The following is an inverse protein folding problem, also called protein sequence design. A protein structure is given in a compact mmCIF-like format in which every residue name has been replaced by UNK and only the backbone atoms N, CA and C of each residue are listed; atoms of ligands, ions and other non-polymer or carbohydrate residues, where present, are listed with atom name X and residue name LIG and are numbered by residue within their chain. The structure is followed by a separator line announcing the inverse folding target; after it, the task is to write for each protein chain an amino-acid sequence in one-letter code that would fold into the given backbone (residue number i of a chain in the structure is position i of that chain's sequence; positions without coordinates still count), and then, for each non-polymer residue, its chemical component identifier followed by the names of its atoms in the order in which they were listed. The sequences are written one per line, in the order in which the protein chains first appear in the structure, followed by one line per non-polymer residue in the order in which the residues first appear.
data_IF_192896860723
#
_entry.id   IF_192896860723
#
_cell.length_a   1.000
_cell.length_b   1.000
_cell.length_c   1.000
_cell.angle_alpha   90.00
_cell.angle_beta   90.00
_cell.angle_gamma   90.00
#
_symmetry.space_group_name_H-M   'P 1'
#
loop_
_entity.id
_entity.type
_entity.pdbx_description
1 polymer ?
#
# COMPACT_ATOMS: atom_id res chain seq x y z
N UNK A 1 -52.78 20.55 -11.30
CA UNK A 1 -53.16 19.04 -9.86
C UNK A 1 -51.69 19.59 -9.10
N UNK A 2 -51.77 19.38 -7.84
CA UNK A 2 -50.39 19.25 -6.97
C UNK A 2 -50.26 17.45 -7.14
N UNK A 3 -48.98 17.31 -6.84
CA UNK A 3 -48.45 16.05 -6.66
C UNK A 3 -48.11 15.60 -5.19
N UNK A 4 -48.63 14.85 -4.81
CA UNK A 4 -48.83 14.80 -3.23
C UNK A 4 -46.72 14.19 -2.77
N UNK A 5 -46.20 13.39 -3.78
CA UNK A 5 -45.14 13.31 -3.73
C UNK A 5 -44.09 13.51 -4.67
N UNK A 6 -42.66 13.61 -4.69
CA UNK A 6 -41.54 13.72 -6.04
C UNK A 6 -41.86 12.39 -6.90
N UNK A 7 -41.70 11.19 -6.46
CA UNK A 7 -41.84 10.24 -7.15
C UNK A 7 -43.31 9.92 -7.83
N UNK A 8 -44.04 10.32 -7.57
CA UNK A 8 -46.16 10.97 -8.28
C UNK A 8 -45.77 11.63 -9.68
N UNK A 9 -44.77 12.93 -9.06
CA UNK A 9 -44.51 13.67 -10.28
C UNK A 9 -43.59 13.68 -10.94
N UNK A 10 -42.76 12.99 -10.91
CA UNK A 10 -41.36 12.08 -11.50
C UNK A 10 -42.25 10.42 -12.82
N UNK A 11 -43.25 10.03 -12.31
CA UNK A 11 -43.80 9.16 -12.43
C UNK A 11 -44.98 9.24 -13.99
N UNK A 12 -45.58 10.26 -13.57
CA UNK A 12 -46.09 11.64 -14.49
C UNK A 12 -45.65 12.23 -15.59
N UNK A 13 -44.49 13.03 -15.05
CA UNK A 13 -43.39 13.19 -16.28
C UNK A 13 -43.07 12.26 -17.00
N UNK A 14 -42.73 11.18 -16.65
CA UNK A 14 -42.23 9.98 -17.85
C UNK A 14 -43.18 9.56 -18.77
N UNK A 15 -44.53 9.19 -18.09
CA UNK A 15 -45.41 8.83 -19.23
C UNK A 15 -46.13 9.98 -20.04
N UNK A 16 -45.97 11.36 -19.55
CA UNK A 16 -46.36 12.17 -20.10
C UNK A 16 -44.97 13.26 -21.56
N UNK A 17 -43.93 12.09 -20.90
CA UNK A 17 -42.78 12.35 -22.07
C UNK A 17 -42.69 11.10 -23.02
N UNK A 18 -43.68 10.14 -22.76
CA UNK A 18 -43.55 9.41 -23.83
C UNK A 18 -43.83 9.04 -25.03
N UNK A 19 -45.18 10.11 -25.15
CA UNK A 19 -45.43 10.64 -26.65
C UNK A 19 -44.97 11.20 -27.29
N UNK A 20 -44.02 11.38 -28.09
CA UNK A 20 -42.88 12.12 -29.12
C UNK A 20 -44.20 13.10 -29.50
N UNK A 21 -44.97 13.76 -30.00
CA UNK A 21 -46.04 14.78 -30.53
C UNK A 21 -45.74 15.61 -28.68
N UNK A 22 -46.35 15.24 -28.13
CA UNK A 22 -46.85 15.94 -26.36
C UNK A 22 -44.93 16.76 -25.85
N UNK A 23 -43.72 15.37 -25.98
CA UNK A 23 -42.71 16.18 -25.19
C UNK A 23 -42.03 17.00 -27.01
N UNK A 24 -42.19 16.94 -28.09
CA UNK A 24 -42.24 17.98 -29.38
C UNK A 24 -42.49 19.28 -28.79
N UNK A 25 -43.29 19.41 -28.78
CA UNK A 25 -44.94 20.53 -27.89
C UNK A 25 -43.89 21.19 -26.84
N UNK A 26 -43.67 20.26 -25.60
CA UNK A 26 -43.18 20.95 -24.65
C UNK A 26 -41.92 21.44 -24.65
N UNK A 27 -40.85 20.50 -25.70
CA UNK A 27 -39.70 21.47 -26.10
C UNK A 27 -40.38 22.65 -26.37
N UNK A 28 -40.92 23.11 -27.21
CA UNK A 28 -40.61 23.95 -28.13
C UNK A 28 -41.37 25.53 -27.36
N UNK A 29 -41.88 24.91 -26.35
CA UNK A 29 -43.32 25.90 -25.07
C UNK A 29 -41.77 26.23 -24.37
N UNK A 30 -41.01 25.72 -23.79
CA UNK A 30 -39.59 25.67 -23.05
C UNK A 30 -38.36 26.46 -23.96
N UNK A 31 -37.92 26.26 -25.37
CA UNK A 31 -37.26 27.21 -25.84
C UNK A 31 -37.88 28.53 -25.79
N UNK A 32 -39.08 28.42 -26.57
CA UNK A 32 -39.87 30.02 -26.20
C UNK A 32 -40.01 31.01 -25.32
N UNK A 33 -40.56 30.18 -23.86
CA UNK A 33 -39.90 30.47 -22.72
C UNK A 33 -38.42 30.98 -22.22
N UNK A 34 -37.37 30.02 -22.24
CA UNK A 34 -36.10 30.55 -22.50
C UNK A 34 -35.86 31.48 -23.20
N UNK A 35 -36.18 31.55 -24.75
CA UNK A 35 -35.84 33.04 -25.08
C UNK A 35 -36.16 33.94 -24.53
N UNK A 36 -37.92 34.30 -24.45
CA UNK A 36 -38.35 35.75 -23.52
C UNK A 36 -37.93 35.50 -22.56
N UNK A 37 -37.26 34.63 -21.49
CA UNK A 37 -36.68 34.48 -20.39
C UNK A 37 -35.46 35.11 -20.04
N UNK A 38 -34.73 35.10 -20.94
CA UNK A 38 -33.71 34.35 -21.14
C UNK A 38 -32.11 35.38 -19.82
N UNK A 39 -32.47 36.47 -20.17
CA UNK A 39 -31.51 37.47 -19.13
C UNK A 39 -31.70 37.12 -17.79
N UNK A 40 -33.02 37.31 -17.15
CA UNK A 40 -33.66 36.58 -15.78
C UNK A 40 -32.88 35.47 -15.32
N UNK A 41 -33.80 34.20 -16.67
CA UNK A 41 -32.60 32.91 -16.16
C UNK A 41 -31.13 33.00 -16.25
N UNK A 42 -30.22 33.78 -16.61
CA UNK A 42 -29.15 33.76 -16.32
C UNK A 42 -28.72 34.51 -15.56
N UNK A 43 -29.06 35.46 -15.11
CA UNK A 43 -28.95 36.44 -14.04
C UNK A 43 -29.65 35.09 -12.67
N UNK A 44 -30.17 34.43 -12.31
CA UNK A 44 -30.57 34.00 -11.54
C UNK A 44 -29.65 33.32 -11.75
N UNK A 45 -29.57 32.06 -12.77
CA UNK A 45 -28.48 31.05 -12.43
C UNK A 45 -27.06 31.74 -12.11
N UNK A 46 -26.30 32.52 -13.07
CA UNK A 46 -25.19 33.08 -11.99
C UNK A 46 -25.34 33.69 -10.73
N UNK A 47 -25.98 34.10 -9.68
CA UNK A 47 -26.53 34.13 -8.64
C UNK A 47 -26.35 33.05 -7.55
N UNK A 48 -27.31 31.86 -8.52
CA UNK A 48 -27.27 30.61 -7.67
C UNK A 48 -25.62 30.22 -7.83
N UNK A 49 -25.02 30.43 -8.35
CA UNK A 49 -23.72 29.35 -8.91
C UNK A 49 -22.81 30.19 -8.10
N UNK A 50 -22.96 31.64 -8.08
CA UNK A 50 -21.96 32.78 -6.97
C UNK A 50 -21.91 32.27 -5.90
N UNK A 51 -23.45 32.23 -5.07
CA UNK A 51 -23.67 31.86 -3.65
C UNK A 51 -23.40 30.31 -3.28
N UNK A 52 -23.63 29.47 -4.11
CA UNK A 52 -23.08 27.93 -3.85
C UNK A 52 -20.84 27.85 -4.12
N UNK A 53 -20.73 28.57 -5.16
CA UNK A 53 -19.18 28.46 -4.97
C UNK A 53 -18.46 29.21 -3.92
N UNK A 54 -19.40 30.60 -2.87
CA UNK A 54 -18.49 30.62 -1.89
C UNK A 54 -19.19 29.97 -1.05
N UNK A 55 -20.19 29.19 -0.54
CA UNK A 55 -20.50 28.21 0.14
C UNK A 55 -19.45 27.16 0.31
N UNK A 56 -19.53 26.86 -0.80
CA UNK A 56 -18.28 25.65 -0.85
C UNK A 56 -16.50 26.35 -0.53
N UNK A 57 -15.87 27.34 -0.98
CA UNK A 57 -15.43 28.06 -0.39
C UNK A 57 -15.36 28.23 1.24
N UNK A 58 -15.86 28.62 1.86
CA UNK A 58 -16.52 29.08 3.19
C UNK A 58 -16.24 27.32 3.77
N UNK A 59 -16.94 26.29 3.51
CA UNK A 59 -16.88 25.06 3.69
C UNK A 59 -15.40 24.77 3.87
N UNK A 60 -14.41 24.58 2.70
CA UNK A 60 -13.19 24.29 3.06
C UNK A 60 -12.34 25.15 3.57
N UNK A 61 -12.57 26.59 3.76
CA UNK A 61 -11.51 27.40 4.30
C UNK A 61 -11.94 27.17 6.35
N UNK A 62 -13.06 26.49 6.85
CA UNK A 62 -13.36 26.28 7.57
C UNK A 62 -12.62 25.03 8.29
N UNK A 63 -12.52 24.00 7.51
CA UNK A 63 -11.44 22.52 7.82
C UNK A 63 -10.03 22.84 7.52
N UNK A 64 -9.67 23.93 6.36
CA UNK A 64 -8.26 24.26 6.77
C UNK A 64 -7.91 25.16 7.80
N UNK A 65 -8.53 25.61 8.87
CA UNK A 65 -8.49 25.91 10.11
C UNK A 65 -7.82 24.80 11.16
N UNK A 66 -8.25 23.97 10.78
CA UNK A 66 -7.19 22.66 11.87
C UNK A 66 -5.98 22.98 11.89
N UNK A 67 -5.19 22.22 12.85
CA UNK A 67 -3.90 21.71 12.83
C UNK A 67 -3.66 20.40 11.33
N UNK A 68 -2.15 20.71 11.01
CA UNK A 68 -1.57 19.92 9.90
C UNK A 68 -1.87 18.68 10.94
N UNK A 69 -2.18 17.63 10.65
CA UNK A 69 -1.76 16.03 10.64
C UNK A 69 -0.32 15.58 10.61
N UNK A 70 0.88 15.98 10.15
CA UNK A 70 1.99 15.54 10.43
C UNK A 70 2.86 16.78 11.37
N UNK A 71 2.41 17.73 11.21
CA UNK A 71 3.21 18.37 12.15
C UNK A 71 2.57 19.03 13.57
N UNK A 72 1.32 18.99 13.61
CA UNK A 72 0.53 19.78 14.79
C UNK A 72 0.15 21.16 14.58
N UNK A 73 1.14 21.54 13.75
CA UNK A 73 1.11 22.95 13.81
C UNK A 73 0.04 23.83 12.88
N UNK A 74 -0.69 24.65 13.25
CA UNK A 74 -1.82 25.59 12.45
C UNK A 74 -1.12 26.63 11.71
N UNK A 75 -1.92 26.93 10.47
CA UNK A 75 -1.21 27.78 9.33
C UNK A 75 -2.40 28.54 8.80
N UNK A 76 -2.26 29.52 8.41
CA UNK A 76 -2.84 30.45 7.75
C UNK A 76 -3.81 29.61 7.17
N UNK A 77 -5.00 29.53 6.61
CA UNK A 77 -5.54 28.48 5.34
C UNK A 77 -5.19 28.64 4.50
N UNK A 78 -3.97 29.63 3.79
CA UNK A 78 -3.39 29.32 2.58
C UNK A 78 -2.39 28.61 2.24
N UNK A 79 -2.06 28.20 3.58
CA UNK A 79 -0.74 27.63 3.38
C UNK A 79 -1.50 25.96 3.59
N UNK A 80 -2.24 26.05 4.40
CA UNK A 80 -3.20 24.48 4.30
C UNK A 80 -3.85 23.82 3.14
N UNK A 81 -3.61 22.71 3.51
CA UNK A 81 -4.17 21.67 1.76
C UNK A 81 -4.55 20.19 2.38
N UNK A 82 -5.02 19.70 1.58
CA UNK A 82 -6.07 18.43 1.76
C UNK A 82 -4.81 17.11 0.80
N UNK A 83 -4.54 16.61 1.44
CA UNK A 83 -3.65 15.45 0.97
C UNK A 83 -5.15 14.12 0.60
N UNK A 84 -4.99 13.65 -0.51
CA UNK A 84 -5.54 11.83 -0.23
C UNK A 84 -4.81 11.36 0.57
N UNK A 85 -5.62 10.15 0.94
CA UNK A 85 -5.02 9.09 1.62
C UNK A 85 -4.78 8.08 0.75
N UNK A 86 -3.24 7.62 0.91
CA UNK A 86 -3.16 6.23 -0.04
C UNK A 86 -4.25 4.99 -0.26
N UNK A 87 -4.01 4.36 -1.39
CA UNK A 87 -5.58 3.69 -1.45
C UNK A 87 -6.91 3.90 -2.13
N UNK A 88 -7.19 5.00 -1.51
CA UNK A 88 -8.60 5.65 -1.65
C UNK A 88 -8.48 6.46 -3.15
N UNK A 89 -9.37 5.44 -4.17
CA UNK A 89 -9.90 6.16 -5.03
C UNK A 89 -10.50 7.28 -5.06
N UNK A 90 -9.64 8.20 -6.15
CA UNK A 90 -9.56 10.12 -6.04
C UNK A 90 -10.63 10.56 -7.46
N UNK A 91 -11.87 10.77 -6.97
CA UNK A 91 -12.38 11.23 -8.15
C UNK A 91 -12.00 12.38 -8.89
N UNK A 92 -12.01 13.94 -7.83
CA UNK A 92 -11.42 14.92 -8.72
C UNK A 92 -10.18 15.23 -7.26
N UNK A 93 -9.54 16.86 -7.73
CA UNK A 93 -9.12 17.38 -6.62
C UNK A 93 -10.08 18.26 -6.02
N UNK A 94 -9.60 18.91 -4.31
CA UNK A 94 -10.82 19.30 -3.67
C UNK A 94 -10.78 20.91 -4.78
N UNK A 95 -9.75 21.04 -4.92
CA UNK A 95 -9.57 22.80 -5.34
C UNK A 95 -10.25 22.54 -7.10
N UNK A 96 -10.62 21.60 -7.42
CA UNK A 96 -11.25 21.81 -9.07
C UNK A 96 -12.56 21.35 -8.53
N UNK A 97 -12.82 20.89 -7.43
CA UNK A 97 -14.24 20.72 -6.76
C UNK A 97 -15.27 21.93 -6.42
N UNK A 98 -14.04 22.81 -5.35
CA UNK A 98 -14.90 24.04 -4.84
C UNK A 98 -14.98 25.34 -6.15
N UNK A 99 -14.04 24.92 -7.57
CA UNK A 99 -14.43 25.78 -8.54
C UNK A 99 -15.88 25.33 -9.41
N UNK A 100 -16.42 24.04 -8.89
CA UNK A 100 -17.47 23.32 -10.00
C UNK A 100 -18.59 23.78 -9.64
N UNK A 101 -19.64 24.45 -10.12
CA UNK A 101 -20.97 24.58 -9.46
C UNK A 101 -21.95 23.40 -9.55
N UNK A 102 -21.29 22.32 -10.23
CA UNK A 102 -22.18 21.32 -10.95
C UNK A 102 -22.11 20.20 -9.32
N UNK A 103 -20.87 20.13 -8.52
CA UNK A 103 -20.83 19.52 -7.33
C UNK A 103 -21.66 19.92 -6.24
N UNK A 104 -22.29 19.28 -5.99
CA UNK A 104 -23.27 19.20 -4.96
C UNK A 104 -22.10 19.43 -3.50
N UNK A 105 -22.95 19.94 -2.56
CA UNK A 105 -22.20 20.00 -0.61
C UNK A 105 -21.52 18.86 -0.16
N UNK A 106 -22.86 17.41 -0.34
CA UNK A 106 -22.22 16.10 -0.24
C UNK A 106 -21.22 15.68 -0.81
N UNK A 107 -21.39 15.62 -1.76
CA UNK A 107 -20.46 15.20 -2.55
C UNK A 107 -19.56 15.80 -2.92
N UNK A 108 -19.04 17.15 -1.87
CA UNK A 108 -18.00 17.88 -2.00
C UNK A 108 -17.31 17.40 -0.35
N UNK A 109 -18.33 17.28 0.67
CA UNK A 109 -17.96 16.38 1.99
C UNK A 109 -17.41 15.31 1.65
N UNK A 110 -18.26 14.36 1.07
CA UNK A 110 -17.84 13.05 0.83
C UNK A 110 -16.29 12.87 0.59
N UNK A 111 -15.66 13.62 -0.56
CA UNK A 111 -14.19 13.82 -1.20
C UNK A 111 -13.85 14.17 -0.08
N UNK A 112 -13.81 15.07 0.68
CA UNK A 112 -12.93 15.98 1.51
C UNK A 112 -12.80 14.73 2.60
N UNK A 113 -13.81 13.75 3.46
CA UNK A 113 -13.70 12.94 4.33
C UNK A 113 -12.70 12.15 4.01
N UNK A 114 -11.88 11.98 2.74
CA UNK A 114 -10.86 11.15 2.29
C UNK A 114 -9.64 11.71 2.38
N UNK A 115 -9.69 12.98 2.68
CA UNK A 115 -8.11 13.51 2.68
C UNK A 115 -7.66 13.44 4.17
N UNK A 116 -6.47 13.81 4.10
CA UNK A 116 -5.62 14.26 5.61
C UNK A 116 -5.47 15.67 5.06
N UNK A 117 -5.81 16.85 6.40
CA UNK A 117 -5.66 18.22 6.71
C UNK A 117 -3.82 18.29 6.69
N UNK A 118 -3.63 18.61 5.65
CA UNK A 118 -1.86 18.82 5.87
C UNK A 118 -1.16 20.24 5.90
N UNK A 119 -0.72 20.95 6.04
CA UNK A 119 0.76 22.22 5.94
C UNK A 119 1.24 21.92 4.19
N UNK A 120 1.36 23.10 3.31
CA UNK A 120 1.90 22.78 2.45
C UNK A 120 3.75 22.17 2.34
N UNK A 121 4.43 22.14 3.51
CA UNK A 121 5.61 22.08 3.50
C UNK A 121 5.17 20.15 3.64
N UNK A 122 4.95 20.01 4.60
CA UNK A 122 4.23 18.40 4.92
C UNK A 122 3.92 17.23 3.65
N UNK A 123 2.92 18.64 3.20
CA UNK A 123 2.20 17.43 1.73
C UNK A 123 3.08 17.63 0.79
N UNK A 124 4.44 18.47 0.25
CA UNK A 124 5.61 18.42 -0.79
C UNK A 124 6.38 17.32 0.16
N UNK A 125 6.54 17.02 1.44
CA UNK A 125 6.96 15.92 1.77
C UNK A 125 6.55 14.50 1.25
N UNK A 126 5.24 14.57 1.91
CA UNK A 126 4.24 13.31 1.03
C UNK A 126 4.56 13.08 -0.12
N UNK A 127 3.91 14.25 -1.00
CA UNK A 127 4.48 14.03 -2.76
C UNK A 127 5.71 13.63 -2.61
N UNK A 128 6.78 13.97 -2.32
CA UNK A 128 8.03 13.50 -2.94
C UNK A 128 8.12 12.33 -2.37
N UNK A 129 8.05 11.86 -1.18
CA UNK A 129 8.27 10.30 -0.72
C UNK A 129 7.56 9.33 -1.57
N UNK A 130 6.20 9.47 -1.89
CA UNK A 130 5.32 8.82 -3.14
C UNK A 130 6.32 8.47 -4.00
N UNK A 131 6.67 9.92 -4.73
CA UNK A 131 7.39 9.79 -5.60
C UNK A 131 8.70 8.97 -6.02
N UNK A 132 9.57 9.48 -5.02
CA UNK A 132 10.95 8.44 -4.81
C UNK A 132 10.64 7.09 -4.87
N UNK A 133 9.40 6.46 -3.99
CA UNK A 133 9.18 5.28 -4.08
C UNK A 133 8.23 4.58 -5.41
N UNK A 134 7.62 5.67 -5.81
CA UNK A 134 7.32 5.50 -7.31
C UNK A 134 8.55 5.10 -8.36
N UNK A 135 9.57 5.68 -7.89
CA UNK A 135 11.21 6.00 -9.04
C UNK A 135 11.94 4.61 -8.77
N UNK A 136 11.78 4.51 -7.44
CA UNK A 136 12.72 2.57 -7.30
C UNK A 136 11.91 1.66 -7.64
N UNK A 137 12.38 0.60 -8.24
CA UNK A 137 11.35 -0.49 -8.04
C UNK A 137 11.33 -0.65 -6.73
N UNK A 138 10.82 -1.84 -6.91
CA UNK A 138 10.07 -2.60 -5.18
C UNK A 138 11.56 -3.04 -4.81
N UNK A 139 12.29 -3.64 -5.81
CA UNK A 139 13.67 -4.85 -5.23
C UNK A 139 14.50 -3.40 -5.01
N UNK A 140 14.55 -2.31 -5.98
CA UNK A 140 15.82 -1.07 -5.23
C UNK A 140 15.50 -0.50 -3.82
N UNK A 141 13.77 -0.57 -3.74
CA UNK A 141 13.61 0.20 -2.50
C UNK A 141 13.80 -0.80 -1.43
N UNK A 142 13.62 -2.45 -1.37
CA UNK A 142 14.23 -3.33 -0.70
C UNK A 142 15.61 -3.00 -0.22
N UNK A 143 16.08 -3.33 -1.45
CA UNK A 143 17.42 -3.13 -0.73
C UNK A 143 17.93 -2.14 -0.02
N UNK A 144 17.46 -0.92 -0.25
CA UNK A 144 17.65 0.56 0.56
C UNK A 144 17.19 0.40 1.97
N UNK A 145 15.97 -0.24 1.98
CA UNK A 145 15.39 -0.32 3.39
C UNK A 145 16.24 -1.68 4.17
N UNK A 146 16.57 -2.80 3.78
CA UNK A 146 17.54 -3.95 4.23
C UNK A 146 18.81 -2.91 5.08
N UNK A 147 19.33 -2.09 3.35
CA UNK A 147 20.43 -1.58 3.88
C UNK A 147 21.09 -0.78 5.14
N UNK A 148 20.15 -0.26 5.17
CA UNK A 148 19.72 1.10 6.16
C UNK A 148 18.81 0.70 7.24
N UNK A 149 18.23 -0.43 6.97
CA UNK A 149 17.70 -1.42 9.01
C UNK A 149 18.99 -1.87 9.40
N UNK A 150 19.46 -2.72 8.86
CA UNK A 150 20.57 -3.79 9.51
C UNK A 150 22.21 -2.56 9.59
N UNK A 151 22.08 -1.84 8.62
CA UNK A 151 23.34 -0.42 9.21
C UNK A 151 23.13 0.08 10.58
N UNK A 152 21.89 0.34 10.71
CA UNK A 152 21.38 1.56 11.62
C UNK A 152 21.63 0.47 12.95
N UNK A 153 21.50 -1.04 13.09
CA UNK A 153 22.21 -1.47 14.46
C UNK A 153 23.45 -2.11 14.39
N UNK A 154 24.31 -1.58 13.34
CA UNK A 154 25.80 -2.05 12.95
C UNK A 154 25.49 -3.53 12.97
N UNK A 155 24.84 -4.40 12.32
CA UNK A 155 24.56 -5.77 12.38
C UNK A 155 26.00 -6.19 11.06
N UNK A 156 26.33 -7.02 11.46
CA UNK A 156 27.80 -7.76 11.07
C UNK A 156 27.38 -9.42 10.81
N UNK A 157 28.03 -10.06 9.85
CA UNK A 157 28.13 -11.29 9.77
C UNK A 157 28.38 -11.89 10.40
N UNK A 158 28.35 -13.46 10.72
CA UNK A 158 28.82 -13.59 12.72
C UNK A 158 30.87 -14.11 12.25
N UNK A 159 30.85 -14.53 10.79
CA UNK A 159 32.07 -15.11 10.67
C UNK A 159 32.74 -14.26 9.91
N UNK A 160 32.50 -13.82 8.93
CA UNK A 160 33.07 -12.37 7.94
C UNK A 160 33.18 -11.13 8.53
N UNK A 161 32.73 -10.72 8.98
CA UNK A 161 32.70 -9.12 10.00
C UNK A 161 32.24 -7.93 8.97
N UNK A 162 31.95 -8.85 7.74
CA UNK A 162 30.85 -7.91 6.31
C UNK A 162 29.61 -7.54 6.79
N UNK A 163 29.28 -6.54 6.41
CA UNK A 163 28.13 -5.81 6.53
C UNK A 163 27.20 -6.78 6.51
N UNK A 164 25.41 -6.94 7.59
CA UNK A 164 25.05 -7.74 6.91
C UNK A 164 23.91 -7.72 6.20
N UNK A 165 24.27 -6.88 5.38
CA UNK A 165 22.96 -6.86 3.84
C UNK A 165 24.07 -7.92 2.78
N UNK A 166 24.61 -8.56 2.61
CA UNK A 166 25.57 -9.18 2.27
C UNK A 166 24.86 -10.51 2.09
N UNK A 167 24.38 -11.01 3.05
CA UNK A 167 23.37 -11.94 3.08
C UNK A 167 22.04 -12.01 2.63
N UNK A 168 21.51 -10.85 2.69
CA UNK A 168 19.83 -10.94 2.01
C UNK A 168 19.99 -10.38 0.79
N UNK A 169 21.56 -10.01 0.32
CA UNK A 169 21.81 -9.70 -1.25
C UNK A 169 22.10 -11.07 -2.02
N UNK A 170 22.74 -11.70 -1.09
CA UNK A 170 23.13 -13.36 -1.98
C UNK A 170 22.10 -14.20 -2.09
N UNK A 171 20.92 -14.23 -0.88
CA UNK A 171 19.69 -14.74 -0.76
C UNK A 171 18.98 -14.45 -2.36
N UNK A 172 18.70 -12.75 -2.41
CA UNK A 172 18.30 -12.40 -3.76
C UNK A 172 18.52 -13.09 -5.06
N UNK A 173 20.25 -13.12 -4.53
CA UNK A 173 20.78 -13.68 -6.20
C UNK A 173 20.33 -15.08 -6.51
N UNK A 174 20.22 -15.62 -5.45
CA UNK A 174 19.97 -16.91 -5.50
C UNK A 174 18.25 -17.34 -6.13
N UNK A 175 17.29 -16.53 -5.79
CA UNK A 175 16.17 -16.45 -6.03
C UNK A 175 15.75 -15.69 -6.98
N UNK A 176 16.86 -15.00 -8.09
CA UNK A 176 16.75 -14.26 -9.28
C UNK A 176 16.90 -15.28 -10.27
N UNK A 177 18.17 -16.63 -9.44
CA UNK A 177 18.37 -17.50 -10.64
C UNK A 177 17.69 -19.05 -10.91
N UNK A 178 16.07 -18.34 -10.65
CA UNK A 178 15.09 -19.40 -10.81
C UNK A 178 13.83 -18.70 -11.27
N UNK A 179 12.49 -18.93 -11.58
CA UNK A 179 11.27 -18.02 -12.14
C UNK A 179 11.03 -17.77 -10.93
N UNK A 180 10.97 -16.29 -10.88
CA UNK A 180 10.24 -15.24 -9.69
C UNK A 180 10.22 -14.23 -10.16
N UNK A 181 9.14 -13.57 -9.15
CA UNK A 181 8.45 -12.24 -9.29
C UNK A 181 9.44 -11.00 -8.44
N UNK A 182 9.29 -9.96 -9.10
CA UNK A 182 9.86 -8.67 -8.18
C UNK A 182 9.37 -8.18 -6.87
N UNK A 183 8.16 -8.89 -6.31
CA UNK A 183 7.94 -9.13 -5.36
C UNK A 183 8.75 -10.13 -4.30
N UNK A 184 9.28 -11.42 -4.94
CA UNK A 184 9.76 -12.30 -4.44
C UNK A 184 11.14 -11.75 -3.99
N UNK A 185 11.93 -11.49 -5.07
CA UNK A 185 13.44 -10.66 -4.87
C UNK A 185 13.07 -9.36 -3.59
N UNK A 186 11.93 -8.62 -3.62
CA UNK A 186 12.08 -7.66 -2.53
C UNK A 186 11.85 -8.53 -0.88
N UNK A 187 11.38 -9.45 -1.30
CA UNK A 187 10.29 -10.26 0.17
C UNK A 187 12.10 -11.05 0.71
N UNK A 188 12.92 -11.35 -0.25
CA UNK A 188 14.03 -12.15 0.11
C UNK A 188 15.29 -11.17 0.66
N UNK A 189 15.29 -10.26 0.16
CA UNK A 189 16.09 -9.27 0.69
C UNK A 189 15.60 -8.05 2.16
N UNK A 190 14.26 -8.82 2.59
CA UNK A 190 13.94 -7.98 3.51
C UNK A 190 13.80 -8.86 4.33
N UNK A 191 14.07 -10.68 4.60
CA UNK A 191 13.39 -11.76 4.95
C UNK A 191 13.40 -11.69 6.51
N UNK A 192 15.12 -10.89 7.08
CA UNK A 192 15.27 -10.88 8.12
C UNK A 192 14.99 -9.56 8.94
N UNK A 193 14.59 -8.81 8.13
CA UNK A 193 14.42 -7.18 8.56
C UNK A 193 13.81 -6.80 9.91
N UNK A 194 11.98 -8.29 9.92
CA UNK A 194 11.04 -7.53 11.01
C UNK A 194 11.79 -8.69 12.29
N UNK A 195 12.86 -9.59 11.63
CA UNK A 195 13.11 -10.37 13.25
C UNK A 195 14.81 -9.73 13.71
N UNK A 196 15.40 -9.22 12.86
CA UNK A 196 16.57 -8.70 12.92
C UNK A 196 16.75 -7.26 13.20
N UNK A 197 15.60 -6.00 13.52
CA UNK A 197 16.01 -5.08 12.98
C UNK A 197 14.42 -4.28 13.95
N UNK A 198 14.62 -3.09 14.59
CA UNK A 198 13.17 -2.41 15.20
C UNK A 198 12.09 -1.90 13.33
N UNK A 199 12.50 -2.47 12.36
CA UNK A 199 11.26 -2.56 11.20
C UNK A 199 10.09 -3.72 11.56
N UNK A 200 8.79 -2.77 12.05
CA UNK A 200 7.62 -3.52 11.82
C UNK A 200 6.83 -4.38 10.66
N UNK A 201 6.58 -5.04 10.90
CA UNK A 201 5.54 -5.95 9.72
C UNK A 201 4.46 -4.57 8.79
N UNK A 202 4.26 -4.07 9.94
CA UNK A 202 3.38 -2.69 9.88
C UNK A 202 3.69 -1.91 8.89
N UNK A 203 4.88 -1.27 8.60
CA UNK A 203 6.10 -0.59 8.16
C UNK A 203 6.45 -1.55 6.65
N UNK A 204 6.52 -2.59 6.81
CA UNK A 204 6.82 -3.60 5.53
C UNK A 204 5.05 -3.42 4.48
N UNK A 205 4.13 -3.63 5.11
CA UNK A 205 2.98 -3.82 4.64
C UNK A 205 2.84 -1.74 3.57
N UNK A 206 2.97 -1.32 4.44
CA UNK A 206 2.53 0.22 4.02
C UNK A 206 3.91 0.64 2.99
N UNK A 207 4.77 0.31 2.36
CA UNK A 207 5.95 0.65 2.03
C UNK A 207 5.79 -0.16 0.48
N UNK A 208 5.67 -1.88 0.51
CA UNK A 208 5.77 -2.52 0.09
C UNK A 208 4.46 -3.09 -0.34
N UNK A 209 3.28 -3.18 -0.23
CA UNK A 209 1.97 -3.76 0.14
C UNK A 209 1.96 -5.36 0.65
N UNK A 210 1.05 -5.39 0.48
CA UNK A 210 -0.16 -6.64 0.81
C UNK A 210 1.24 -8.37 0.37
N UNK A 211 1.38 -8.21 -0.87
CA UNK A 211 2.39 -9.30 -1.24
C UNK A 211 3.85 -9.62 -0.51
N UNK A 212 4.46 -8.27 -0.51
CA UNK A 212 5.67 -8.52 -0.17
C UNK A 212 5.68 -8.87 1.60
N UNK A 213 4.60 -7.58 2.02
CA UNK A 213 4.47 -8.27 3.63
C UNK A 213 3.68 -9.59 3.94
N UNK A 214 3.02 -10.51 3.16
CA UNK A 214 2.65 -11.38 3.28
C UNK A 214 3.48 -12.90 3.25
N UNK A 215 4.45 -12.51 2.19
CA UNK A 215 5.94 -13.38 1.97
C UNK A 215 6.58 -13.18 3.20
N UNK A 216 6.91 -12.08 3.87
CA UNK A 216 8.18 -11.60 4.76
C UNK A 216 7.38 -12.14 6.11
N UNK A 217 5.77 -12.08 6.27
CA UNK A 217 5.92 -12.50 7.64
C UNK A 217 5.28 -14.08 8.01
N UNK A 218 5.44 -14.58 5.92
CA UNK A 218 5.81 -15.98 6.82
C UNK A 218 7.38 -16.52 6.49
N UNK A 219 7.92 -16.04 6.24
CA UNK A 219 9.76 -16.22 6.43
C UNK A 219 10.41 -15.47 7.98
N UNK A 220 9.86 -14.60 8.62
CA UNK A 220 9.60 -14.39 9.95
C UNK A 220 9.63 -15.50 10.62
N UNK A 221 10.46 -15.81 11.76
CA UNK A 221 10.46 -16.94 12.97
C UNK A 221 8.98 -16.56 13.99
N UNK A 222 8.30 -17.56 14.15
CA UNK A 222 7.18 -16.90 15.17
C UNK A 222 7.63 -17.36 16.46
N UNK A 223 8.53 -18.44 17.22
CA UNK A 223 9.04 -18.95 17.92
C UNK A 223 9.65 -18.25 18.83
N UNK A 224 9.23 -17.92 20.54
CA UNK A 224 9.90 -17.13 21.66
C UNK A 224 10.52 -17.43 22.24
N UNK A 225 11.80 -17.02 22.83
CA UNK A 225 12.36 -17.83 24.19
C UNK A 225 11.77 -18.10 25.25
N UNK A 226 10.74 -17.93 25.00
CA UNK A 226 9.66 -18.84 26.22
C UNK A 226 9.12 -20.59 25.58
N UNK A 227 9.14 -20.09 24.49
CA UNK A 227 8.23 -21.38 23.78
C UNK A 227 9.24 -22.59 24.00
N UNK A 228 10.41 -22.56 24.69
CA UNK A 228 11.01 -23.72 25.62
C UNK A 228 12.50 -24.08 24.48
N UNK A 229 12.94 -25.72 24.76
CA UNK A 229 14.08 -25.69 24.00
C UNK A 229 14.19 -25.73 22.72
N UNK A 230 15.50 -25.20 21.87
CA UNK A 230 16.20 -25.00 20.76
C UNK A 230 15.25 -25.96 20.08
N UNK A 231 15.03 -27.05 20.21
CA UNK A 231 14.66 -27.95 19.02
C UNK A 231 13.08 -27.72 18.90
N UNK A 232 12.01 -27.27 20.33
CA UNK A 232 10.75 -27.07 20.35
C UNK A 232 10.17 -25.86 19.55
N UNK A 233 11.47 -24.88 19.50
CA UNK A 233 11.76 -23.39 18.62
C UNK A 233 11.22 -24.00 17.89
N UNK A 234 12.07 -24.37 16.76
CA UNK A 234 12.06 -25.09 15.28
C UNK A 234 11.31 -26.00 15.00
N UNK A 235 10.63 -26.66 15.84
CA UNK A 235 9.79 -27.23 15.10
C UNK A 235 8.46 -26.28 15.07
N UNK A 236 8.16 -25.15 16.06
CA UNK A 236 7.16 -23.92 15.92
C UNK A 236 7.68 -23.43 14.45
N UNK A 237 8.87 -23.21 14.42
CA UNK A 237 9.20 -22.03 13.10
C UNK A 237 8.58 -23.17 11.94
N UNK A 238 8.91 -24.48 11.58
CA UNK A 238 8.85 -25.70 10.68
C UNK A 238 7.27 -25.43 10.32
N UNK A 239 6.47 -25.48 11.62
CA UNK A 239 5.67 -25.68 11.77
C UNK A 239 4.61 -24.46 10.68
N UNK A 240 5.04 -23.33 11.10
CA UNK A 240 4.87 -21.90 10.04
C UNK A 240 4.85 -22.58 9.05
N UNK A 241 6.47 -22.53 8.36
CA UNK A 241 6.94 -22.25 6.93
C UNK A 241 6.00 -23.47 6.08
N UNK A 242 6.00 -24.61 6.75
CA UNK A 242 5.12 -25.51 6.12
C UNK A 242 3.83 -25.42 5.55
N UNK A 243 3.02 -24.20 6.24
CA UNK A 243 1.66 -23.84 5.44
C UNK A 243 1.81 -22.38 4.54
N UNK A 244 3.21 -22.27 4.39
CA UNK A 244 3.84 -20.68 3.58
C UNK A 244 3.50 -21.11 1.88
N UNK A 245 2.94 -20.23 1.52
CA UNK A 245 3.28 -20.79 -0.16
C UNK A 245 4.15 -20.81 -0.91
N UNK A 246 4.46 -21.73 -2.00
CA UNK A 246 5.15 -21.98 -3.10
C UNK A 246 6.58 -20.76 -2.81
N UNK A 247 6.29 -19.66 -3.04
CA UNK A 247 6.93 -18.69 -2.98
C UNK A 247 8.03 -18.33 -1.89
N UNK A 248 7.52 -18.11 -0.75
CA UNK A 248 7.53 -18.24 0.63
C UNK A 248 8.73 -19.55 0.70
N UNK A 249 8.40 -20.35 0.20
CA UNK A 249 8.85 -21.43 0.43
C UNK A 249 10.53 -21.05 -0.13
N UNK A 250 10.36 -21.33 -2.06
CA UNK A 250 11.18 -21.38 -3.01
C UNK A 250 12.53 -19.88 -2.18
N UNK A 251 11.71 -18.76 -1.30
CA UNK A 251 12.83 -17.87 -0.42
C UNK A 251 13.46 -18.45 0.53
N UNK A 252 12.93 -19.29 1.20
CA UNK A 252 13.33 -19.92 2.29
C UNK A 252 14.74 -21.01 2.04
N UNK A 253 14.51 -21.83 0.75
CA UNK A 253 15.25 -22.82 0.49
C UNK A 253 16.66 -21.98 -0.13
N UNK A 254 16.25 -20.54 -0.91
CA UNK A 254 17.56 -19.77 -1.03
C UNK A 254 18.38 -19.38 0.52
N UNK A 255 17.67 -18.63 1.49
CA UNK A 255 18.16 -18.64 2.32
C UNK A 255 19.02 -19.61 2.93
N UNK A 256 18.37 -21.15 3.63
CA UNK A 256 19.50 -22.11 3.57
C UNK A 256 20.31 -22.36 2.71
N UNK A 257 20.48 -22.05 1.47
CA UNK A 257 21.27 -21.98 0.66
C UNK A 257 22.76 -21.74 1.06
N UNK A 258 22.44 -20.23 1.13
CA UNK A 258 23.57 -19.09 1.63
C UNK A 258 24.48 -19.25 3.02
N UNK A 259 23.34 -19.91 4.01
CA UNK A 259 23.71 -20.02 5.43
C UNK A 259 24.52 -20.95 4.99
N UNK A 260 24.34 -22.21 4.60
CA UNK A 260 24.75 -23.75 4.70
C UNK A 260 26.25 -23.33 4.09
N UNK A 261 26.58 -22.64 3.21
CA UNK A 261 27.96 -22.36 2.26
C UNK A 261 28.90 -21.08 3.48
N UNK A 262 28.51 -20.87 4.13
CA UNK A 262 29.18 -19.99 5.31
C UNK A 262 29.27 -21.07 6.41
N UNK A 263 28.30 -21.55 7.05
CA UNK A 263 27.95 -22.32 8.00
C UNK A 263 29.17 -23.50 8.04
N UNK A 264 29.26 -24.31 7.12
CA UNK A 264 29.94 -25.75 6.84
C UNK A 264 31.62 -25.47 6.56
N UNK A 265 31.79 -24.11 6.81
CA UNK A 265 33.09 -24.02 6.09
C UNK A 265 33.71 -23.48 7.36
N UNK A 266 33.02 -22.40 8.37
CA UNK A 266 33.37 -21.51 9.58
C UNK A 266 32.78 -22.26 11.11
N UNK A 267 32.06 -22.78 10.93
CA UNK A 267 31.86 -23.51 12.18
C UNK A 267 31.44 -25.48 12.38
N UNK A 268 31.93 -25.97 11.88
CA UNK A 268 31.55 -27.45 11.65
C UNK A 268 31.33 -28.34 12.36
N UNK A 269 31.48 -27.79 13.83
CA UNK A 269 30.70 -28.32 14.78
C UNK A 269 29.10 -27.91 15.07
N UNK A 270 28.93 -26.88 14.64
CA UNK A 270 27.79 -25.68 14.49
C UNK A 270 26.87 -26.65 13.47
N UNK A 271 27.51 -26.89 12.49
CA UNK A 271 27.17 -27.75 11.31
C UNK A 271 26.37 -29.10 11.38
N UNK A 272 27.33 -29.87 12.73
CA UNK A 272 26.27 -31.04 12.35
C UNK A 272 25.23 -30.56 13.00
N UNK A 273 25.04 -29.47 14.21
CA UNK A 273 23.09 -29.77 14.67
C UNK A 273 22.49 -28.65 13.13
N UNK A 274 23.07 -28.20 12.59
CA UNK A 274 22.18 -27.00 11.48
C UNK A 274 21.70 -28.01 10.80
N UNK A 275 22.29 -29.23 9.88
CA UNK A 275 22.52 -30.22 8.84
C UNK A 275 21.24 -31.12 9.47
N UNK A 276 20.80 -31.17 10.54
CA UNK A 276 19.70 -31.74 10.89
C UNK A 276 18.51 -30.97 10.94
N UNK A 277 18.61 -29.70 11.86
CA UNK A 277 17.45 -29.05 11.58
C UNK A 277 16.80 -28.59 9.65
N UNK A 278 18.27 -28.64 9.00
CA UNK A 278 18.25 -28.24 7.94
C UNK A 278 17.30 -29.02 7.04
N UNK A 279 17.62 -30.32 7.45
CA UNK A 279 16.76 -31.68 6.79
C UNK A 279 15.23 -31.98 7.40
N UNK A 280 14.88 -31.05 8.14
CA UNK A 280 13.59 -31.18 9.05
C UNK A 280 12.62 -30.11 7.95
N UNK A 281 13.42 -29.34 8.36
CA UNK A 281 13.12 -28.06 7.35
C UNK A 281 12.77 -28.41 5.14
N UNK A 282 13.71 -29.43 5.05
CA UNK A 282 13.52 -29.63 3.71
C UNK A 282 12.26 -30.61 3.42
N UNK A 283 11.66 -31.45 4.38
CA UNK A 283 10.56 -32.36 4.43
C UNK A 283 9.35 -31.19 4.14
N UNK A 284 9.40 -29.96 4.47
CA UNK A 284 8.33 -28.94 4.39
C UNK A 284 8.53 -28.22 3.42
N UNK A 285 9.20 -27.90 3.11
CA UNK A 285 9.79 -27.04 1.49
C UNK A 285 9.67 -27.24 0.08
N UNK A 286 8.85 -29.06 -0.27
CA UNK A 286 9.01 -29.61 -1.42
C UNK A 286 8.42 -28.91 -2.61
N UNK A 287 6.90 -27.82 -1.49
CA UNK A 287 6.50 -26.85 -2.95
C UNK A 287 7.06 -25.92 -3.27
N UNK A 288 8.53 -25.68 -2.84
CA UNK A 288 9.22 -24.36 -3.44
C UNK A 288 10.28 -24.78 -4.77
N UNK A 289 10.74 -24.05 -4.89
CA UNK A 289 11.26 -24.51 -6.18
C UNK A 289 12.11 -25.88 -5.99
N UNK A 290 11.95 -26.89 -7.36
CA UNK A 290 12.67 -27.70 -7.27
C UNK A 290 14.02 -28.05 -7.67
N UNK A 291 14.91 -27.07 -8.06
CA UNK A 291 16.17 -26.97 -8.77
C UNK A 291 16.94 -26.00 -7.28
N UNK A 292 15.96 -25.27 -6.49
CA UNK A 292 16.82 -25.17 -5.32
C UNK A 292 16.81 -25.78 -3.89
N UNK A 293 15.69 -26.74 -4.49
CA UNK A 293 15.69 -27.62 -3.28
C UNK A 293 16.22 -28.98 -3.19
N UNK A 294 16.82 -29.51 -4.78
CA UNK A 294 17.91 -30.31 -4.92
C UNK A 294 19.17 -29.50 -4.62
N UNK A 295 19.49 -28.30 -4.89
CA UNK A 295 20.77 -27.68 -4.51
C UNK A 295 21.23 -27.85 -2.93
N UNK A 296 19.47 -27.08 -2.05
CA UNK A 296 19.96 -27.27 -0.84
C UNK A 296 20.21 -28.85 -0.21
N UNK A 297 19.22 -29.77 -0.71
CA UNK A 297 19.44 -31.52 -0.37
C UNK A 297 20.86 -31.51 -0.31
N UNK A 298 21.23 -31.27 -1.53
CA UNK A 298 22.93 -31.94 -2.42
C UNK A 298 23.95 -31.64 -0.75
N UNK A 299 23.78 -30.07 -0.34
CA UNK A 299 24.61 -29.93 0.53
C UNK A 299 24.68 -30.26 2.01
N UNK A 300 23.38 -31.46 2.00
CA UNK A 300 23.64 -31.93 3.14
C UNK A 300 24.22 -33.10 3.09
N UNK A 301 24.70 -34.20 2.03
CA UNK A 301 25.16 -34.79 1.28
C UNK A 301 26.91 -35.28 1.48
N UNK A 302 27.02 -34.11 1.31
CA UNK A 302 28.66 -33.45 1.13
C UNK A 302 28.84 -33.24 2.97
#
# INVERSE_FOLDING_TARGET
MPFKTKEEKREYDRQRYADPHVKARIIEQRKRYYVANREQILARTRFWTKRRLAKHRYIVDQLKTGPCMDCGSTYPVCVMDFDHRPGVKKGASISQMVGNWKISEAVLRAELAKCDLVCANCHRIRTHSRRKVKRLNIVDLALSVASEAHGSINQKRKYSNEDYVAHPIAVAEIVRSVPHTPEMVAAALLHDVVEDTPVEQAQILRDFGHKVADLVSWLTDVSKPEDGNRAARKALDRDHIAGAPSEAKTIKLADLIDNTSTIKERDPDFWKIYRLEKLALLEVLKDGDPTLWARAAAQCEE
#
